data_IF_380037849699
#
_entry.id   IF_380037849699
#
_cell.length_a   1.000
_cell.length_b   1.000
_cell.length_c   1.000
_cell.angle_alpha   90.00
_cell.angle_beta   90.00
_cell.angle_gamma   90.00
#
_symmetry.space_group_name_H-M   'P 1'
#
loop_
_entity.id
_entity.type
_entity.pdbx_description
1 polymer ?
#
# COMPACT_ATOMS: atom_id res chain seq x y z
N UNK A 1 -19.41 -22.13 0.10
CA UNK A 1 -20.69 -20.87 0.59
C UNK A 1 -21.49 -20.59 -0.01
N UNK A 2 -23.09 -21.17 -0.30
CA UNK A 2 -24.02 -20.98 -1.28
C UNK A 2 -23.81 -19.48 -1.93
N UNK A 3 -24.35 -19.51 -2.99
CA UNK A 3 -24.85 -18.09 -3.48
C UNK A 3 -25.54 -17.24 -2.73
N UNK A 4 -26.14 -17.49 -1.90
CA UNK A 4 -27.14 -16.74 -0.91
C UNK A 4 -25.98 -15.76 -0.34
N UNK A 5 -25.43 -16.35 1.04
CA UNK A 5 -24.78 -15.70 2.00
C UNK A 5 -23.95 -14.50 2.45
N UNK A 6 -23.73 -14.15 1.80
CA UNK A 6 -23.43 -12.68 1.54
C UNK A 6 -23.72 -11.50 2.16
N UNK A 7 -23.52 -11.26 3.19
CA UNK A 7 -23.72 -10.25 4.28
C UNK A 7 -23.55 -8.64 3.67
N UNK A 8 -25.08 -8.22 3.61
CA UNK A 8 -25.12 -6.36 3.09
C UNK A 8 -24.99 -5.82 4.48
N UNK A 9 -24.81 -4.53 4.07
CA UNK A 9 -24.76 -3.07 4.77
C UNK A 9 -26.06 -2.82 4.70
N UNK A 10 -26.19 -2.41 6.49
CA UNK A 10 -27.98 -2.07 7.22
C UNK A 10 -28.62 -1.12 5.49
N UNK A 11 -29.63 -0.60 5.29
CA UNK A 11 -29.84 0.48 4.70
C UNK A 11 -30.07 1.91 4.87
N UNK A 12 -29.84 2.12 6.41
CA UNK A 12 -29.15 3.11 6.29
C UNK A 12 -27.76 3.78 6.83
N UNK A 13 -27.02 2.72 5.94
CA UNK A 13 -25.57 2.78 6.51
C UNK A 13 -25.37 4.54 5.42
N UNK A 14 -24.50 5.36 6.04
CA UNK A 14 -23.71 6.19 5.27
C UNK A 14 -22.86 6.14 4.88
N UNK A 15 -22.51 6.78 4.15
CA UNK A 15 -20.89 6.64 3.53
C UNK A 15 -20.21 7.82 3.32
N UNK A 16 -18.99 7.74 3.89
CA UNK A 16 -18.03 9.08 3.94
C UNK A 16 -16.66 8.76 2.99
N UNK A 17 -16.42 9.84 2.14
CA UNK A 17 -14.98 9.39 1.04
C UNK A 17 -14.27 9.05 2.10
N UNK A 18 -13.15 8.44 2.18
CA UNK A 18 -11.79 8.66 2.96
C UNK A 18 -10.80 8.71 1.99
N UNK A 19 -10.45 7.81 1.01
CA UNK A 19 -9.20 7.69 -0.21
C UNK A 19 -9.39 7.30 -1.22
N UNK A 20 -8.62 7.38 -2.07
CA UNK A 20 -8.67 6.45 -3.86
C UNK A 20 -7.48 5.80 -3.90
N UNK A 21 -7.15 5.01 -4.40
CA UNK A 21 -5.87 4.68 -5.16
C UNK A 21 -6.30 4.62 -6.70
N UNK A 22 -5.45 3.90 -8.02
CA UNK A 22 -5.69 3.75 -9.18
C UNK A 22 -7.18 3.00 -9.06
N UNK A 23 -7.09 2.09 -8.86
CA UNK A 23 -8.34 1.44 -9.02
C UNK A 23 -9.50 1.46 -8.50
N UNK A 24 -9.46 1.62 -7.18
CA UNK A 24 -10.21 1.55 -5.89
C UNK A 24 -10.46 2.87 -4.94
N UNK A 25 -11.86 3.38 -4.66
CA UNK A 25 -12.40 4.22 -3.49
C UNK A 25 -12.67 3.48 -2.25
N UNK A 26 -12.00 4.44 -1.31
CA UNK A 26 -12.59 3.49 0.07
C UNK A 26 -13.67 4.81 0.39
N UNK A 27 -14.05 4.03 1.90
CA UNK A 27 -15.47 4.89 1.91
C UNK A 27 -15.30 4.37 3.82
N UNK A 28 -15.26 5.38 4.83
CA UNK A 28 -15.24 5.10 5.82
C UNK A 28 -17.58 4.89 5.83
N UNK A 29 -17.88 3.72 7.08
CA UNK A 29 -19.06 3.78 7.00
C UNK A 29 -19.45 3.97 8.09
N UNK A 30 -20.91 4.47 8.61
CA UNK A 30 -21.28 4.07 9.73
C UNK A 30 -22.43 3.90 9.56
N UNK A 31 -22.96 2.94 10.28
CA UNK A 31 -24.56 2.51 10.40
C UNK A 31 -25.04 3.37 11.11
N UNK A 32 -26.53 4.06 11.31
CA UNK A 32 -27.38 4.37 12.00
C UNK A 32 -27.66 3.59 12.78
N UNK A 33 -27.87 4.31 14.04
CA UNK A 33 -28.56 3.21 15.16
C UNK A 33 -30.33 2.64 14.67
N UNK A 34 -30.04 1.49 14.54
CA UNK A 34 -31.77 1.43 14.19
C UNK A 34 -32.62 1.72 15.16
N UNK A 35 -33.83 2.45 15.12
CA UNK A 35 -35.17 2.80 16.10
C UNK A 35 -35.07 1.18 16.75
N UNK A 36 -35.06 1.44 17.94
CA UNK A 36 -35.59 -0.37 18.62
C UNK A 36 -36.56 -0.79 17.96
N UNK A 37 -37.29 -1.54 17.28
CA UNK A 37 -38.45 -2.43 17.50
C UNK A 37 -39.37 -1.92 18.53
N UNK A 38 -40.63 -1.79 18.70
CA UNK A 38 -41.50 -1.56 19.17
C UNK A 38 -41.90 -3.45 19.70
N UNK A 39 -41.31 -3.94 20.49
CA UNK A 39 -41.59 -4.87 21.52
C UNK A 39 -40.50 -6.22 21.63
N UNK A 40 -39.25 -5.36 21.89
CA UNK A 40 -38.34 -7.01 21.94
C UNK A 40 -38.41 -7.62 23.76
N UNK A 41 -38.37 -8.82 23.32
CA UNK A 41 -38.36 -9.70 24.44
C UNK A 41 -37.09 -9.74 24.24
N UNK A 42 -36.39 -10.42 25.52
CA UNK A 42 -35.16 -10.23 26.13
C UNK A 42 -34.76 -11.25 25.29
N UNK A 43 -33.01 -10.87 23.95
CA UNK A 43 -32.64 -12.15 23.55
C UNK A 43 -32.36 -11.70 22.25
N UNK A 44 -32.47 -10.29 21.67
CA UNK A 44 -32.33 -9.62 20.71
C UNK A 44 -30.78 -8.56 20.71
N UNK A 45 -30.69 -8.65 22.10
CA UNK A 45 -29.11 -7.61 22.37
C UNK A 45 -28.07 -8.32 21.77
N UNK A 46 -27.69 -9.43 21.26
CA UNK A 46 -26.49 -10.22 20.81
C UNK A 46 -26.07 -9.51 19.54
N UNK A 47 -27.36 -9.34 18.34
CA UNK A 47 -27.09 -9.38 17.19
C UNK A 47 -27.34 -7.73 16.56
N UNK A 48 -27.75 -6.71 17.82
CA UNK A 48 -27.62 -5.33 17.99
C UNK A 48 -26.30 -4.99 18.24
N UNK A 49 -25.55 -5.63 19.44
CA UNK A 49 -24.48 -5.62 19.32
C UNK A 49 -23.34 -5.92 18.39
N UNK A 50 -23.73 -7.04 17.62
CA UNK A 50 -22.81 -7.30 16.47
C UNK A 50 -22.79 -6.37 15.28
N UNK A 51 -24.36 -5.79 15.49
CA UNK A 51 -23.85 -4.77 14.36
C UNK A 51 -23.46 -3.64 14.14
N UNK A 52 -23.45 -3.33 15.89
CA UNK A 52 -22.96 -2.05 16.31
C UNK A 52 -21.09 -1.87 16.10
N UNK A 53 -20.64 -3.38 16.50
CA UNK A 53 -19.16 -3.91 16.03
C UNK A 53 -18.95 -3.61 14.52
N UNK A 54 -20.08 -3.76 14.08
CA UNK A 54 -19.41 -3.59 12.32
C UNK A 54 -18.88 -2.85 12.10
N UNK A 55 -19.65 -1.23 12.51
CA UNK A 55 -18.91 -0.18 11.64
C UNK A 55 -17.76 0.53 12.42
N UNK A 56 -17.36 0.55 13.50
CA UNK A 56 -15.99 0.96 14.52
C UNK A 56 -14.80 0.44 14.00
N UNK A 57 -14.32 -0.70 12.74
CA UNK A 57 -13.08 -0.95 12.86
C UNK A 57 -13.08 -1.47 10.76
N UNK A 58 -14.28 -1.26 10.43
CA UNK A 58 -14.45 -1.65 8.72
C UNK A 58 -14.59 -0.15 8.07
N UNK A 59 -14.39 -0.41 6.64
CA UNK A 59 -14.06 0.36 5.75
C UNK A 59 -14.95 -0.59 4.25
N UNK A 60 -15.57 0.60 3.75
CA UNK A 60 -15.65 -0.14 2.30
C UNK A 60 -14.98 0.40 1.52
N UNK A 61 -14.41 -0.41 0.39
CA UNK A 61 -13.55 -0.46 -0.76
C UNK A 61 -14.20 -0.94 -1.60
N UNK A 62 -14.67 -0.22 -2.74
CA UNK A 62 -15.28 -0.04 -4.00
C UNK A 62 -14.37 0.19 -5.56
N UNK A 63 -14.73 -1.24 -5.98
CA UNK A 63 -13.61 -0.39 -7.60
C UNK A 63 -14.07 0.43 -8.21
N UNK A 64 -13.38 1.17 -9.19
CA UNK A 64 -13.23 2.05 -10.09
C UNK A 64 -13.59 1.10 -11.73
N UNK A 65 -14.01 2.31 -12.50
CA UNK A 65 -14.58 1.75 -13.72
C UNK A 65 -13.47 2.10 -14.58
N UNK A 66 -12.67 1.17 -14.47
CA UNK A 66 -11.36 0.73 -15.59
C UNK A 66 -11.29 -0.59 -16.34
N UNK A 67 -10.33 -0.16 -18.04
CA UNK A 67 -10.39 -1.86 -18.14
C UNK A 67 -9.48 -2.84 -17.44
N UNK A 68 -8.77 -1.97 -16.53
CA UNK A 68 -7.55 -3.24 -16.38
C UNK A 68 -8.30 -3.54 -14.61
N UNK A 69 -9.90 -3.32 -14.00
CA UNK A 69 -10.20 -3.87 -12.64
C UNK A 69 -11.13 -4.78 -13.08
N UNK A 70 -11.15 -6.39 -12.36
CA UNK A 70 -12.15 -6.76 -12.57
C UNK A 70 -13.33 -7.07 -11.50
N UNK A 71 -14.31 -7.59 -11.82
CA UNK A 71 -15.28 -7.64 -10.87
C UNK A 71 -15.06 -7.79 -9.43
N UNK A 72 -15.40 -7.21 -8.62
CA UNK A 72 -15.02 -7.51 -6.88
C UNK A 72 -14.47 -9.18 -6.15
N UNK A 73 -16.09 -9.44 -6.80
CA UNK A 73 -15.87 -10.96 -6.32
C UNK A 73 -14.84 -12.08 -7.20
N UNK A 74 -14.93 -11.76 -8.69
CA UNK A 74 -13.60 -12.35 -8.99
C UNK A 74 -11.82 -11.59 -8.41
N UNK A 75 -12.00 -10.49 -7.87
CA UNK A 75 -10.75 -10.14 -7.51
C UNK A 75 -10.62 -10.83 -6.52
N UNK A 76 -11.63 -10.76 -5.27
CA UNK A 76 -11.86 -11.60 -3.86
C UNK A 76 -10.97 -12.80 -3.84
N UNK A 77 -11.92 -13.83 -4.35
CA UNK A 77 -11.55 -14.93 -5.15
C UNK A 77 -10.14 -15.24 -5.04
N UNK A 78 -9.48 -14.54 -6.48
CA UNK A 78 -8.30 -14.72 -6.77
C UNK A 78 -7.34 -14.48 -5.41
N UNK A 79 -7.83 -13.47 -4.62
CA UNK A 79 -6.87 -12.78 -3.09
C UNK A 79 -7.04 -14.36 -2.43
N UNK A 80 -8.07 -14.72 -2.14
CA UNK A 80 -8.78 -16.14 -1.35
C UNK A 80 -7.64 -17.23 -1.93
N UNK A 81 -7.15 -17.55 -2.85
CA UNK A 81 -6.69 -18.64 -3.02
C UNK A 81 -4.98 -18.13 -3.57
N UNK A 82 -5.09 -17.03 -3.74
CA UNK A 82 -3.14 -17.27 -4.21
C UNK A 82 -2.51 -16.30 -3.14
N UNK A 83 -3.54 -15.08 -2.70
CA UNK A 83 -2.42 -13.95 -1.88
C UNK A 83 -2.72 -14.68 -0.51
N UNK A 84 -4.06 -14.69 0.53
CA UNK A 84 -5.03 -14.78 1.36
C UNK A 84 -4.20 -16.11 2.63
N UNK A 85 -3.62 -17.09 1.69
CA UNK A 85 -2.43 -18.38 2.49
C UNK A 85 -1.39 -18.03 2.81
N UNK A 86 -0.60 -16.57 1.97
CA UNK A 86 1.20 -16.64 2.35
C UNK A 86 1.09 -16.16 3.68
N UNK A 87 -0.11 -15.28 4.34
CA UNK A 87 0.56 -14.67 5.12
C UNK A 87 -1.00 -14.42 6.84
N UNK A 88 -0.35 -14.95 7.58
CA UNK A 88 -1.50 -15.33 8.91
C UNK A 88 -2.61 -13.93 8.44
N UNK A 89 -3.85 -14.18 9.18
CA UNK A 89 -4.83 -13.16 8.92
C UNK A 89 -4.69 -11.74 10.14
N UNK A 90 -3.61 -11.97 10.81
CA UNK A 90 -3.34 -10.60 11.44
C UNK A 90 -1.87 -9.57 10.75
N UNK A 91 -1.86 -10.44 9.74
CA UNK A 91 -0.86 -9.71 8.66
C UNK A 91 -1.48 -9.06 8.14
N UNK A 92 -2.17 -9.10 7.24
CA UNK A 92 -3.00 -9.06 6.11
C UNK A 92 -4.07 -8.18 6.50
N UNK A 93 -4.45 -6.61 5.89
CA UNK A 93 -6.01 -6.31 5.69
C UNK A 93 -6.87 -7.22 5.40
N UNK A 94 -7.69 -7.86 6.66
CA UNK A 94 -8.81 -8.95 6.07
C UNK A 94 -9.78 -8.15 5.20
N UNK A 95 -10.38 -8.88 4.43
CA UNK A 95 -11.19 -8.68 3.14
C UNK A 95 -12.52 -9.55 3.31
N UNK A 96 -13.32 -9.40 3.43
CA UNK A 96 -14.93 -9.84 3.01
C UNK A 96 -15.73 -9.10 2.20
N UNK A 97 -16.21 -9.72 1.16
CA UNK A 97 -16.88 -9.48 0.17
C UNK A 97 -18.58 -9.59 0.71
N UNK A 98 -18.94 -8.19 0.46
CA UNK A 98 -20.20 -7.70 0.87
C UNK A 98 -21.37 -7.58 -0.51
N UNK A 99 -22.28 -7.73 -0.31
CA UNK A 99 -23.86 -7.00 -1.70
C UNK A 99 -23.79 -5.91 -1.08
N UNK A 100 -23.51 -5.08 -2.56
CA UNK A 100 -23.77 -3.57 -2.51
C UNK A 100 -25.57 -3.50 -2.42
N UNK A 101 -25.84 -2.83 -1.48
CA UNK A 101 -27.19 -2.79 -1.53
C UNK A 101 -27.42 -1.73 -0.70
N UNK A 102 -28.75 -0.63 -0.85
CA UNK A 102 -30.03 -1.41 -2.42
C UNK A 102 -29.47 -0.93 -3.21
N UNK A 103 -30.15 -1.22 -4.27
CA UNK A 103 -29.76 -0.95 -5.38
C UNK A 103 -29.80 0.57 -5.80
N UNK A 104 -28.87 0.42 -6.72
CA UNK A 104 -28.61 2.27 -7.18
C UNK A 104 -27.71 3.30 -6.14
N UNK A 105 -26.73 2.31 -5.31
CA UNK A 105 -25.69 2.49 -4.23
C UNK A 105 -24.98 3.06 -4.97
N UNK A 106 -23.85 2.41 -6.12
CA UNK A 106 -23.00 2.85 -6.63
C UNK A 106 -23.49 4.00 -7.75
N UNK A 107 -24.72 3.97 -8.12
CA UNK A 107 -24.87 5.29 -8.70
C UNK A 107 -25.05 6.41 -7.88
N UNK A 108 -26.12 6.46 -6.81
CA UNK A 108 -25.78 7.92 -5.70
C UNK A 108 -24.17 7.93 -5.65
N UNK A 109 -23.04 7.16 -5.17
CA UNK A 109 -21.92 7.30 -4.71
C UNK A 109 -21.40 8.02 -6.04
N UNK A 110 -21.72 7.64 -6.97
CA UNK A 110 -21.21 8.86 -8.18
C UNK A 110 -21.81 9.61 -8.36
N UNK A 111 -22.95 9.98 -8.77
CA UNK A 111 -23.20 11.47 -7.97
C UNK A 111 -22.76 12.42 -7.42
N UNK A 112 -22.73 11.74 -5.89
CA UNK A 112 -21.82 12.64 -5.16
C UNK A 112 -20.57 12.82 -5.25
N UNK A 113 -19.62 11.95 -5.77
CA UNK A 113 -17.95 12.08 -6.72
C UNK A 113 -18.37 13.08 -7.78
N UNK A 114 -18.95 13.56 -8.79
CA UNK A 114 -18.95 14.00 -9.02
C UNK A 114 -19.70 15.36 -8.89
N UNK A 115 -20.55 15.67 -7.77
CA UNK A 115 -20.85 16.65 -7.65
C UNK A 115 -20.28 17.46 -6.65
N UNK A 116 -18.87 16.69 -6.23
CA UNK A 116 -18.04 17.17 -4.92
C UNK A 116 -16.74 17.42 -5.86
N UNK A 117 -16.39 17.10 -6.82
CA UNK A 117 -15.51 17.31 -8.31
C UNK A 117 -15.79 18.98 -8.71
N UNK A 118 -17.47 19.46 -8.75
CA UNK A 118 -17.73 20.57 -9.28
C UNK A 118 -17.90 21.80 -8.04
N UNK A 119 -17.89 21.35 -6.52
CA UNK A 119 -18.63 21.69 -5.68
C UNK A 119 -17.82 21.43 -4.35
N UNK A 120 -16.20 21.95 -4.29
CA UNK A 120 -15.09 21.88 -3.14
C UNK A 120 -15.80 21.28 -1.63
N UNK A 121 -16.27 20.74 -1.05
CA UNK A 121 -16.12 21.08 0.21
C UNK A 121 -15.20 19.87 1.21
N UNK A 122 -15.06 20.73 1.97
CA UNK A 122 -13.90 20.53 3.04
C UNK A 122 -15.00 19.27 3.83
N UNK A 123 -13.61 18.17 3.57
CA UNK A 123 -13.91 16.46 4.04
C UNK A 123 -13.78 16.57 5.31
N UNK A 124 -14.58 15.98 6.29
CA UNK A 124 -14.41 16.10 7.89
C UNK A 124 -13.51 14.73 8.05
N UNK A 125 -13.60 13.79 7.13
CA UNK A 125 -12.84 12.54 7.69
C UNK A 125 -11.94 12.35 6.71
N UNK A 126 -11.03 12.39 5.59
CA UNK A 126 -10.06 12.83 4.61
C UNK A 126 -9.04 12.94 5.62
N UNK A 127 -7.87 12.16 5.59
CA UNK A 127 -6.41 12.02 6.05
C UNK A 127 -5.78 13.27 5.35
N UNK A 128 -6.57 13.54 4.02
CA UNK A 128 -5.75 14.54 3.12
C UNK A 128 -7.07 15.55 3.15
N UNK A 129 -6.52 16.68 4.07
CA UNK A 129 -7.25 17.72 3.80
C UNK A 129 -7.29 18.41 2.84
N UNK A 130 -7.99 17.84 2.10
CA UNK A 130 -8.73 18.42 0.36
C UNK A 130 -9.53 18.77 0.50
N UNK A 131 -10.13 19.71 0.14
CA UNK A 131 -11.35 20.69 -0.29
C UNK A 131 -11.91 19.81 -1.58
N UNK A 132 -10.94 19.44 -2.53
CA UNK A 132 -11.12 18.88 -4.01
C UNK A 132 -10.38 17.06 -3.81
N UNK A 133 -11.37 16.30 -4.53
CA UNK A 133 -10.62 15.53 -5.14
C UNK A 133 -9.47 15.48 -5.85
N UNK A 134 -8.42 14.61 -5.98
CA UNK A 134 -7.64 14.97 -6.56
C UNK A 134 -7.57 14.96 -8.06
N UNK A 135 -7.29 15.52 -9.12
CA UNK A 135 -7.01 16.23 -10.37
C UNK A 135 -6.60 15.10 -11.61
N UNK A 136 -5.66 14.10 -10.90
CA UNK A 136 -4.99 13.17 -11.58
C UNK A 136 -6.51 11.75 -11.42
N UNK A 137 -7.58 11.87 -10.35
CA UNK A 137 -8.21 10.98 -10.20
C UNK A 137 -9.95 11.40 -10.76
N UNK A 138 -10.17 12.77 -10.90
CA UNK A 138 -11.14 13.36 -11.12
C UNK A 138 -11.40 12.40 -13.09
N UNK A 139 -12.79 12.35 -13.26
CA UNK A 139 -13.30 12.08 -14.61
C UNK A 139 -13.41 10.26 -14.54
N UNK A 140 -13.08 9.36 -13.27
CA UNK A 140 -13.12 8.29 -13.11
C UNK A 140 -13.72 7.41 -11.99
N UNK A 141 -14.83 7.10 -12.35
CA UNK A 141 -15.79 6.80 -11.05
C UNK A 141 -16.00 5.04 -10.89
N UNK A 142 -17.25 4.95 -9.71
CA UNK A 142 -17.03 3.43 -9.41
C UNK A 142 -17.73 2.33 -10.82
N UNK A 143 -17.46 1.52 -10.83
CA UNK A 143 -18.14 0.18 -11.98
C UNK A 143 -19.17 0.32 -10.94
N UNK A 144 -20.47 -0.50 -11.96
CA UNK A 144 -21.62 -1.25 -11.78
C UNK A 144 -21.03 -2.64 -11.04
N UNK A 145 -21.30 -2.90 -9.83
CA UNK A 145 -20.83 -3.97 -9.58
C UNK A 145 -21.98 -4.90 -8.28
N UNK A 146 -22.03 -5.42 -8.26
CA UNK A 146 -23.55 -6.40 -7.50
C UNK A 146 -22.50 -6.34 -5.72
N UNK A 147 -20.99 -6.42 -6.04
CA UNK A 147 -20.39 -6.68 -4.50
C UNK A 147 -19.46 -5.74 -4.08
N UNK A 148 -18.83 -5.26 -3.14
CA UNK A 148 -17.80 -4.51 -2.25
C UNK A 148 -17.22 -5.02 -1.36
N UNK A 149 -16.25 -4.69 -0.85
CA UNK A 149 -15.56 -5.22 -0.37
C UNK A 149 -15.26 -4.97 1.83
N UNK A 150 -15.99 -5.21 2.73
CA UNK A 150 -15.71 -4.71 4.03
C UNK A 150 -13.87 -5.03 3.73
N UNK A 151 -13.31 -3.87 4.44
CA UNK A 151 -11.71 -4.09 4.64
C UNK A 151 -11.20 -3.60 6.05
N UNK A 152 -10.61 -4.43 6.89
CA UNK A 152 -10.00 -4.15 8.44
C UNK A 152 -9.68 -2.60 8.21
N UNK A 153 -10.38 -1.52 9.06
CA UNK A 153 -9.72 0.11 9.65
C UNK A 153 -8.53 -0.16 10.08
N UNK A 154 -7.11 0.19 9.36
CA UNK A 154 -6.10 0.84 9.42
C UNK A 154 -5.61 2.55 9.18
N UNK A 155 -6.46 3.38 9.32
CA UNK A 155 -6.72 4.35 9.49
C UNK A 155 -6.82 4.66 10.92
N UNK A 156 -6.31 6.46 11.30
CA UNK A 156 -6.11 6.92 12.54
C UNK A 156 -7.82 6.45 13.02
N UNK A 157 -7.61 5.36 14.03
CA UNK A 157 -8.91 5.15 14.86
C UNK A 157 -9.08 5.95 16.03
N UNK A 158 -10.66 6.58 16.11
CA UNK A 158 -10.71 7.26 17.60
C UNK A 158 -10.26 7.16 18.43
N UNK A 159 -9.03 5.84 18.43
CA UNK A 159 -8.85 5.47 20.02
C UNK A 159 -7.15 6.14 20.01
N UNK A 160 -7.58 7.37 20.97
CA UNK A 160 -6.36 7.68 21.50
C UNK A 160 -4.99 6.78 21.64
N UNK A 161 -3.74 7.32 21.31
CA UNK A 161 -2.58 6.80 21.38
C UNK A 161 -1.89 6.45 20.54
N UNK A 162 -2.12 6.51 19.54
CA UNK A 162 -1.63 5.89 17.86
C UNK A 162 -1.20 6.48 16.84
N UNK A 163 -0.51 6.26 15.97
CA UNK A 163 -0.07 6.68 14.61
C UNK A 163 0.20 5.93 13.76
N UNK A 164 -0.31 6.53 12.28
CA UNK A 164 -0.18 4.90 11.37
C UNK A 164 1.25 5.65 10.62
N UNK A 165 1.70 4.74 10.38
CA UNK A 165 2.51 4.99 8.94
C UNK A 165 2.06 3.87 8.48
N UNK A 166 1.67 4.83 6.60
CA UNK A 166 1.35 3.83 6.00
C UNK A 166 3.01 3.70 4.48
N UNK A 167 3.28 3.07 3.75
CA UNK A 167 4.35 3.03 2.90
C UNK A 167 3.79 1.91 2.25
N UNK A 168 4.81 1.53 0.62
CA UNK A 168 4.99 0.78 0.17
C UNK A 168 6.34 -0.48 0.30
N UNK A 169 6.12 -0.98 0.26
CA UNK A 169 7.99 -1.71 0.69
C UNK A 169 8.40 -1.60 -0.27
N UNK A 170 8.03 -2.33 -1.77
CA UNK A 170 8.11 -2.22 -3.10
C UNK A 170 9.19 -3.59 -3.34
N UNK A 171 10.35 -3.65 -4.43
CA UNK A 171 10.88 -4.52 -3.99
C UNK A 171 12.20 -4.65 -2.83
N UNK A 172 11.61 -5.73 -2.26
CA UNK A 172 12.23 -6.39 -0.86
C UNK A 172 14.00 -6.77 -1.43
N UNK A 173 14.09 -7.38 -2.71
CA UNK A 173 15.14 -7.87 -3.10
C UNK A 173 15.52 -7.27 -4.95
N UNK A 174 16.81 -7.43 -4.57
CA UNK A 174 17.38 -7.14 -6.26
C UNK A 174 16.12 -7.20 -6.93
N UNK A 175 16.25 -6.69 -8.17
CA UNK A 175 15.79 -7.29 -9.62
C UNK A 175 16.33 -8.22 -9.87
N UNK A 176 15.69 -9.80 -10.70
CA UNK A 176 17.12 -10.56 -11.54
C UNK A 176 17.32 -10.20 -12.66
N UNK A 177 16.73 -9.25 -13.32
CA UNK A 177 17.58 -8.72 -14.18
C UNK A 177 18.22 -7.58 -14.28
N UNK A 178 18.25 -7.19 -13.04
CA UNK A 178 19.50 -6.05 -12.83
C UNK A 178 20.94 -6.24 -13.23
N UNK A 179 21.53 -5.59 -13.78
CA UNK A 179 23.39 -5.64 -14.07
C UNK A 179 23.89 -6.12 -12.84
N UNK A 180 24.84 -7.17 -13.00
CA UNK A 180 25.14 -7.47 -12.47
C UNK A 180 26.40 -6.70 -11.17
N UNK A 181 26.90 -5.35 -11.70
CA UNK A 181 27.22 -4.53 -11.20
C UNK A 181 26.61 -2.81 -10.77
N UNK A 182 24.98 -3.20 -10.48
CA UNK A 182 24.21 -2.43 -10.03
C UNK A 182 24.67 -1.78 -8.78
N UNK A 183 24.55 -0.37 -8.53
CA UNK A 183 25.24 0.36 -7.65
C UNK A 183 23.43 0.61 -7.08
N UNK A 184 22.18 0.59 -7.75
CA UNK A 184 20.97 0.87 -7.18
C UNK A 184 20.13 -0.49 -7.45
N UNK A 185 18.88 -0.83 -6.42
CA UNK A 185 18.07 -1.82 -6.38
C UNK A 185 16.84 -0.71 -7.26
N UNK A 186 16.27 -1.95 -7.65
CA UNK A 186 15.26 -1.49 -8.85
C UNK A 186 14.24 -0.27 -8.22
N UNK A 187 13.49 -0.03 -6.98
CA UNK A 187 13.40 0.51 -6.69
C UNK A 187 13.95 2.53 -6.80
N UNK A 188 15.33 2.29 -5.74
CA UNK A 188 16.45 3.00 -5.75
C UNK A 188 16.94 3.86 -7.42
N UNK A 189 16.99 2.55 -8.49
CA UNK A 189 16.87 2.97 -9.52
C UNK A 189 16.02 3.91 -10.34
N UNK A 190 14.61 3.69 -10.28
CA UNK A 190 13.15 3.83 -10.89
C UNK A 190 13.08 5.67 -9.59
N UNK A 191 13.38 5.50 -8.54
CA UNK A 191 13.48 6.81 -8.19
C UNK A 191 14.33 7.78 -8.67
N UNK A 192 15.58 7.67 -8.87
CA UNK A 192 16.61 8.04 -9.41
C UNK A 192 16.09 8.69 -10.69
N UNK A 193 15.63 7.53 -11.51
CA UNK A 193 15.21 8.02 -12.93
C UNK A 193 13.98 8.91 -12.93
N UNK A 194 12.92 9.12 -12.10
CA UNK A 194 11.93 10.00 -12.11
C UNK A 194 12.33 11.42 -11.16
N UNK A 195 13.09 11.29 -10.13
CA UNK A 195 13.73 12.35 -9.59
C UNK A 195 14.63 13.46 -10.51
N UNK A 196 15.77 12.78 -11.95
CA UNK A 196 16.21 13.58 -12.40
C UNK A 196 14.73 14.21 -13.95
N UNK A 197 13.97 13.30 -13.89
CA UNK A 197 13.03 14.13 -14.48
C UNK A 197 12.46 15.32 -14.02
N UNK A 198 11.64 14.91 -12.89
CA UNK A 198 11.37 15.51 -11.69
C UNK A 198 11.89 17.18 -11.62
N UNK A 199 13.25 17.48 -11.41
CA UNK A 199 14.03 18.05 -10.96
C UNK A 199 14.95 18.98 -12.70
N UNK A 200 14.34 18.50 -13.49
CA UNK A 200 14.09 19.56 -15.12
C UNK A 200 12.81 19.81 -15.24
N UNK A 201 11.48 19.29 -14.52
CA UNK A 201 10.49 19.74 -14.62
C UNK A 201 9.68 20.81 -13.66
N UNK A 202 11.10 20.97 -12.59
CA UNK A 202 11.00 21.91 -11.56
C UNK A 202 9.94 21.55 -10.46
N UNK A 203 9.48 20.62 -10.20
CA UNK A 203 8.71 19.36 -9.65
C UNK A 203 9.65 19.16 -8.27
N UNK A 204 8.92 18.90 -7.38
CA UNK A 204 9.54 18.13 -6.13
C UNK A 204 9.76 16.84 -5.83
N UNK A 205 10.73 16.75 -5.51
CA UNK A 205 11.56 15.19 -5.71
C UNK A 205 11.10 14.43 -4.72
N UNK A 206 11.01 13.54 -5.35
CA UNK A 206 10.53 11.97 -4.43
C UNK A 206 11.83 11.56 -3.52
N UNK A 207 11.08 11.17 -2.11
CA UNK A 207 11.75 11.29 -0.93
C UNK A 207 12.54 9.64 -1.31
N UNK A 208 14.06 9.38 -0.83
CA UNK A 208 14.89 8.12 -1.06
C UNK A 208 15.04 7.83 -0.24
N UNK A 209 14.37 6.55 -0.14
CA UNK A 209 14.73 5.43 0.83
C UNK A 209 15.32 4.37 0.49
N UNK A 210 15.91 3.71 0.59
CA UNK A 210 15.77 2.10 -0.04
C UNK A 210 15.22 0.78 0.38
N UNK A 211 14.12 0.16 -0.40
CA UNK A 211 13.56 -0.74 0.13
C UNK A 211 14.38 -1.93 0.80
N UNK A 212 15.46 -1.97 0.51
CA UNK A 212 16.34 -3.40 0.85
C UNK A 212 16.91 -2.97 2.41
N UNK A 213 16.59 -1.72 2.63
CA UNK A 213 17.08 -1.26 4.33
C UNK A 213 16.40 -2.00 5.17
N UNK A 214 14.93 -2.27 4.62
CA UNK A 214 13.82 -2.67 5.46
C UNK A 214 14.00 -3.94 5.71
N UNK A 215 14.87 -4.78 5.38
CA UNK A 215 15.05 -5.91 5.80
C UNK A 215 16.41 -6.50 5.70
N UNK A 216 17.11 -5.18 5.68
CA UNK A 216 18.90 -5.52 6.64
C UNK A 216 19.12 -5.94 7.49
N UNK A 217 20.15 -6.99 7.97
CA UNK A 217 20.68 -7.28 9.28
C UNK A 217 21.12 -6.24 10.21
N UNK A 218 21.53 -4.92 8.85
CA UNK A 218 22.24 -3.67 10.05
C UNK A 218 21.50 -3.14 10.74
N UNK A 219 21.69 -2.79 11.80
CA UNK A 219 20.96 -2.21 12.70
C UNK A 219 20.79 -0.47 12.12
N UNK A 220 21.62 0.21 11.39
CA UNK A 220 22.22 1.31 11.26
C UNK A 220 21.10 1.25 9.93
N UNK A 221 21.06 0.19 9.01
CA UNK A 221 20.09 0.51 7.50
C UNK A 221 19.12 0.75 8.88
N UNK A 222 18.45 -0.02 8.99
CA UNK A 222 16.95 0.13 9.74
C UNK A 222 16.50 1.09 10.63
N UNK A 223 17.46 2.08 11.45
CA UNK A 223 17.07 2.94 11.88
C UNK A 223 17.56 4.22 11.01
N UNK A 224 18.36 4.25 9.27
CA UNK A 224 18.14 4.77 8.47
C UNK A 224 16.98 5.23 7.88
N UNK A 225 16.58 3.77 7.40
CA UNK A 225 15.03 3.45 6.61
C UNK A 225 13.95 4.00 7.65
N UNK A 226 13.85 3.66 9.07
CA UNK A 226 12.93 4.28 9.93
C UNK A 226 12.66 6.03 10.34
N UNK A 227 13.84 6.33 10.23
CA UNK A 227 13.87 7.95 10.37
C UNK A 227 13.87 8.67 9.15
N UNK A 228 13.77 8.15 7.82
CA UNK A 228 13.56 8.20 6.60
C UNK A 228 11.80 8.31 6.68
N UNK A 229 10.88 6.89 6.77
CA UNK A 229 9.86 6.83 6.94
C UNK A 229 8.88 7.83 7.79
N UNK A 230 9.47 7.84 8.92
CA UNK A 230 8.89 8.93 9.98
C UNK A 230 8.83 10.19 10.09
N UNK A 231 9.55 10.52 8.85
CA UNK A 231 10.11 12.19 8.71
C UNK A 231 9.12 13.63 9.09
N UNK A 232 7.78 13.18 8.76
CA UNK A 232 6.62 14.50 9.21
C UNK A 232 6.68 14.02 10.85
N UNK A 233 6.62 13.08 11.51
CA UNK A 233 6.58 12.67 12.76
C UNK A 233 7.93 12.23 13.54
N UNK A 234 9.02 12.60 13.64
CA UNK A 234 10.23 12.12 13.54
C UNK A 234 10.14 12.28 15.17
N UNK A 235 10.74 11.48 16.54
CA UNK A 235 11.03 11.69 17.48
C UNK A 235 11.99 10.11 17.62
N UNK A 236 12.99 10.11 18.06
CA UNK A 236 13.78 9.27 19.03
C UNK A 236 13.47 7.97 19.39
N UNK A 237 11.96 8.16 20.04
CA UNK A 237 11.51 7.23 21.02
C UNK A 237 11.00 6.38 19.47
N UNK A 238 9.71 6.98 18.59
CA UNK A 238 9.43 6.44 17.45
C UNK A 238 10.05 5.81 16.31
N UNK A 239 11.64 6.40 16.23
CA UNK A 239 12.46 5.49 15.54
C UNK A 239 12.92 4.50 16.16
N UNK A 240 13.39 4.48 17.33
CA UNK A 240 13.80 3.10 18.04
C UNK A 240 12.44 2.44 17.93
N UNK A 241 11.33 2.49 18.52
CA UNK A 241 9.87 1.45 18.04
C UNK A 241 9.92 1.06 17.06
N UNK A 242 10.20 1.81 15.77
CA UNK A 242 9.63 1.53 14.63
C UNK A 242 10.92 0.89 13.96
N UNK A 243 11.88 1.00 14.53
CA UNK A 243 13.45 0.11 14.09
C UNK A 243 13.29 -1.12 14.76
N UNK A 244 12.80 -1.14 16.04
CA UNK A 244 12.89 -2.77 16.61
C UNK A 244 11.93 -3.13 16.35
N UNK A 245 10.22 -2.48 15.84
CA UNK A 245 9.68 -3.34 14.91
C UNK A 245 10.42 -3.73 13.65
N UNK A 246 11.08 -3.21 12.93
CA UNK A 246 12.11 -3.72 11.50
C UNK A 246 12.89 -4.90 12.03
N UNK A 247 13.67 -4.73 13.07
CA UNK A 247 14.43 -5.58 13.38
C UNK A 247 13.55 -6.94 13.79
N UNK A 248 12.53 -7.16 14.80
CA UNK A 248 11.95 -8.41 15.31
C UNK A 248 10.70 -9.11 14.14
N UNK A 249 9.83 -8.12 13.69
CA UNK A 249 9.08 -8.71 13.07
C UNK A 249 8.93 -9.36 12.01
N UNK A 250 8.21 -10.45 11.67
CA UNK A 250 8.42 -11.53 10.45
C UNK A 250 7.95 -11.60 8.85
N UNK A 251 6.69 -10.38 8.90
CA UNK A 251 6.21 -9.66 8.01
C UNK A 251 6.89 -9.13 6.93
N UNK A 252 7.99 -8.85 6.83
CA UNK A 252 8.51 -7.71 5.19
C UNK A 252 9.92 -9.21 5.24
N UNK A 253 9.92 -9.83 6.24
CA UNK A 253 11.48 -11.46 5.92
C UNK A 253 9.70 -12.15 5.00
N UNK A 254 8.80 -12.36 5.75
CA UNK A 254 7.68 -13.45 4.83
C UNK A 254 7.33 -12.60 3.42
N UNK A 255 7.50 -11.40 3.25
CA UNK A 255 7.01 -10.34 2.16
C UNK A 255 8.16 -11.13 1.15
N UNK A 256 9.17 -10.20 1.52
CA UNK A 256 10.92 -10.58 1.06
C UNK A 256 11.00 -11.71 0.26
N UNK A 257 10.51 -12.94 1.42
CA UNK A 257 10.34 -14.61 0.61
C UNK A 257 9.56 -14.69 -0.46
N UNK A 258 8.41 -14.65 -0.20
CA UNK A 258 7.46 -14.87 -0.94
C UNK A 258 7.79 -13.90 -2.43
N UNK A 259 8.26 -12.71 -2.90
CA UNK A 259 8.68 -11.94 -3.87
C UNK A 259 9.85 -12.08 -4.61
N UNK A 260 10.93 -13.38 -3.68
CA UNK A 260 11.41 -14.07 -4.47
C UNK A 260 11.25 -15.84 -5.43
N UNK A 261 10.19 -16.35 -4.40
CA UNK A 261 9.53 -17.78 -4.78
C UNK A 261 8.85 -17.50 -5.65
N UNK A 262 7.90 -16.74 -5.81
CA UNK A 262 7.18 -16.37 -6.94
C UNK A 262 7.27 -15.91 -7.67
N UNK A 263 8.59 -15.40 -8.18
CA UNK A 263 8.92 -15.03 -9.10
C UNK A 263 10.07 -15.55 -9.02
N UNK A 264 10.79 -16.86 -10.19
CA UNK A 264 12.39 -16.93 -10.17
C UNK A 264 12.88 -16.64 -11.65
N UNK A 265 12.19 -16.22 -12.57
CA UNK A 265 12.76 -15.75 -13.60
C UNK A 265 12.63 -14.10 -13.90
N UNK A 266 12.24 -13.32 -12.95
CA UNK A 266 12.57 -11.65 -13.33
C UNK A 266 11.35 -11.50 -14.50
N UNK A 267 11.13 -10.01 -14.03
CA UNK A 267 10.05 -9.18 -15.42
C UNK A 267 10.44 -9.32 -16.50
N UNK A 268 12.03 -9.54 -17.29
CA UNK A 268 11.50 -9.77 -18.36
C UNK A 268 11.28 -11.14 -18.85
N UNK A 269 11.65 -12.24 -18.37
CA UNK A 269 11.15 -13.57 -18.61
C UNK A 269 10.42 -13.98 -17.91
N UNK A 270 9.27 -13.62 -16.98
CA UNK A 270 8.46 -13.60 -16.69
C UNK A 270 7.02 -13.80 -17.28
N UNK A 271 6.34 -15.37 -16.95
CA UNK A 271 5.42 -15.77 -17.52
C UNK A 271 4.30 -14.94 -16.99
N UNK A 272 3.33 -14.15 -18.00
CA UNK A 272 2.37 -13.39 -17.60
C UNK A 272 0.63 -14.45 -17.27
N UNK A 273 0.87 -16.05 -18.23
CA UNK A 273 0.04 -16.84 -17.30
C UNK A 273 0.44 -17.81 -16.24
N UNK A 274 1.71 -17.30 -15.65
CA UNK A 274 1.76 -18.03 -14.56
C UNK A 274 1.41 -16.89 -13.46
N UNK A 275 0.67 -17.61 -12.72
CA UNK A 275 -0.30 -16.63 -11.52
C UNK A 275 0.62 -16.28 -10.25
N UNK A 276 1.90 -17.34 -9.91
CA UNK A 276 2.80 -16.65 -8.93
C UNK A 276 3.68 -15.67 -9.55
N UNK A 277 3.84 -15.70 -11.09
CA UNK A 277 4.28 -14.18 -11.27
C UNK A 277 3.59 -13.09 -10.78
N UNK A 278 2.27 -12.82 -11.34
CA UNK A 278 1.06 -11.87 -11.16
C UNK A 278 1.07 -11.92 -9.70
N UNK A 279 1.26 -12.87 -8.84
CA UNK A 279 0.95 -12.76 -7.24
C UNK A 279 2.39 -12.22 -6.56
N UNK A 280 3.69 -12.36 -7.60
CA UNK A 280 4.65 -11.49 -7.33
C UNK A 280 4.96 -10.26 -7.19
N UNK A 281 4.33 -9.79 -8.64
CA UNK A 281 3.58 -8.44 -9.19
C UNK A 281 2.85 -7.92 -7.93
N UNK A 282 1.91 -8.63 -7.55
CA UNK A 282 1.13 -7.57 -6.32
C UNK A 282 1.92 -7.41 -5.18
N UNK A 283 2.69 -8.51 -4.28
CA UNK A 283 3.39 -8.31 -3.26
C UNK A 283 4.57 -6.98 -3.57
N UNK A 284 4.80 -6.63 -4.83
CA UNK A 284 5.90 -5.62 -5.10
C UNK A 284 4.88 -4.54 -4.94
N UNK A 285 3.70 -3.93 -5.01
CA UNK A 285 3.12 -2.74 -5.11
C UNK A 285 1.80 -3.07 -3.99
N UNK A 286 1.74 -3.73 -2.94
CA UNK A 286 1.53 -3.69 -1.81
C UNK A 286 1.48 -2.54 -0.84
N UNK A 287 0.76 -2.17 -0.14
CA UNK A 287 1.06 -1.06 0.93
C UNK A 287 1.24 -1.45 2.70
N UNK A 288 2.08 -1.13 3.09
CA UNK A 288 2.17 -1.87 4.63
C UNK A 288 1.40 -0.85 5.22
N UNK A 289 0.65 -1.04 6.07
CA UNK A 289 -0.12 -0.12 7.37
C UNK A 289 0.40 -0.22 8.59
N UNK A 290 1.13 0.33 9.45
CA UNK A 290 1.96 0.30 10.94
C UNK A 290 1.02 0.84 11.80
N UNK A 291 0.17 1.04 12.92
CA UNK A 291 -0.03 1.34 14.10
C UNK A 291 1.06 1.32 14.97
N UNK A 292 1.80 2.46 15.38
CA UNK A 292 2.82 3.04 16.43
C UNK A 292 2.28 3.73 17.64
N UNK A 293 2.46 3.44 18.83
CA UNK A 293 1.98 3.99 19.95
C UNK A 293 2.93 4.97 19.73
N UNK A 294 2.33 6.02 19.92
CA UNK A 294 2.51 7.63 20.23
C UNK A 294 3.69 8.26 21.34
N UNK A 295 3.50 7.78 22.63
CA UNK A 295 4.25 8.12 23.63
C UNK A 295 4.94 7.24 24.36
N UNK A 296 6.00 5.94 23.44
CA UNK A 296 6.84 5.07 24.31
C UNK A 296 5.74 4.20 25.46
N UNK A 297 4.45 4.11 25.65
CA UNK A 297 3.68 3.07 26.08
C UNK A 297 3.78 1.46 25.24
N UNK A 298 3.28 0.98 26.73
CA UNK A 298 3.77 -0.20 26.22
C UNK A 298 2.74 -1.19 25.33
N UNK A 299 2.24 -0.45 24.16
CA UNK A 299 1.71 -0.82 23.07
C UNK A 299 2.10 -1.56 22.35
N UNK A 300 1.71 -2.45 21.70
CA UNK A 300 1.90 -3.57 20.36
C UNK A 300 2.04 -2.79 19.15
N UNK A 301 2.80 -3.35 18.31
CA UNK A 301 2.99 -3.02 16.76
C UNK A 301 2.11 -3.65 16.07
N UNK A 302 0.88 -2.89 15.36
CA UNK A 302 0.10 -3.97 14.51
C UNK A 302 0.60 -3.17 13.21
N UNK A 303 0.59 -4.70 12.28
CA UNK A 303 0.86 -4.52 11.12
C UNK A 303 0.62 -5.18 9.86
N UNK A 304 0.20 -4.41 9.27
CA UNK A 304 -0.97 -5.61 8.08
C UNK A 304 -0.68 -4.65 6.52
N UNK A 305 -0.41 -5.51 5.68
CA UNK A 305 -0.33 -5.71 3.88
C UNK A 305 -2.01 -5.60 3.65
N UNK A 306 -2.01 -4.15 3.07
CA UNK A 306 -3.05 -3.72 2.11
C UNK A 306 -2.96 -4.10 0.41
N UNK A 307 -3.99 -3.54 -0.79
CA UNK A 307 -3.50 -3.14 -1.52
C UNK A 307 -3.17 -4.83 -2.00
N UNK A 308 -3.97 -5.19 -2.06
CA UNK A 308 -3.31 -7.14 -2.52
C UNK A 308 -4.32 -7.24 -3.75
N UNK A 309 -5.13 -6.63 -4.11
CA UNK A 309 -5.44 -7.49 -5.44
C UNK A 309 -4.32 -7.64 -6.60
N UNK A 310 -4.92 -9.00 -7.28
CA UNK A 310 -4.08 -9.59 -7.88
C UNK A 310 -3.79 -8.69 -9.13
N UNK A 311 -3.00 -8.94 -9.60
CA UNK A 311 -2.46 -7.69 -11.14
C UNK A 311 -1.96 -8.37 -12.14
N UNK A 312 -2.97 -7.77 -12.55
CA UNK A 312 -3.75 -7.91 -14.54
C UNK A 312 -2.71 -8.17 -15.11
N UNK A 313 -2.62 -9.31 -16.28
CA UNK A 313 -1.86 -9.86 -17.20
C UNK A 313 -1.50 -9.00 -18.16
N UNK A 314 -2.46 -7.49 -18.52
CA UNK A 314 -2.35 -6.54 -19.38
C UNK A 314 -1.29 -5.69 -18.67
N UNK A 315 -0.60 -5.93 -17.80
CA UNK A 315 0.71 -4.74 -17.34
C UNK A 315 1.53 -5.16 -17.30
N UNK A 316 1.78 -6.37 -17.95
CA UNK A 316 3.51 -7.15 -18.71
C UNK A 316 4.43 -6.00 -19.56
N UNK A 317 3.80 -5.40 -20.37
CA UNK A 317 4.47 -4.89 -21.20
C UNK A 317 4.83 -3.69 -20.46
N UNK A 318 3.89 -2.80 -19.61
CA UNK A 318 4.44 -1.69 -18.54
C UNK A 318 5.54 -2.22 -17.98
N UNK A 319 5.63 -3.08 -17.38
CA UNK A 319 6.42 -3.76 -16.27
C UNK A 319 7.85 -3.93 -17.50
N UNK A 320 7.70 -4.88 -18.16
CA UNK A 320 8.77 -5.26 -18.96
C UNK A 320 9.76 -3.68 -19.87
N UNK A 321 8.80 -2.82 -20.20
CA UNK A 321 9.43 -1.87 -20.75
C UNK A 321 10.01 -0.58 -19.36
N UNK A 322 9.28 -0.81 -18.46
CA UNK A 322 9.81 0.03 -17.30
C UNK A 322 11.47 -0.39 -16.83
N UNK A 323 11.32 -2.12 -16.71
CA UNK A 323 12.45 -2.53 -16.33
C UNK A 323 14.25 -2.42 -17.80
N UNK A 324 13.61 -2.24 -19.05
CA UNK A 324 14.52 -2.29 -20.14
C UNK A 324 14.75 -0.83 -19.72
N UNK A 325 13.95 0.37 -19.64
CA UNK A 325 14.35 1.62 -19.69
C UNK A 325 15.37 1.98 -18.29
N UNK A 326 15.35 1.37 -17.28
CA UNK A 326 16.05 1.21 -15.98
C UNK A 326 17.66 0.56 -16.68
N UNK A 327 17.30 0.31 -17.09
CA UNK A 327 18.76 -0.93 -17.16
C UNK A 327 19.66 -0.06 -18.91
N UNK A 328 18.91 0.04 -19.52
CA UNK A 328 19.19 0.69 -21.16
C UNK A 328 19.79 2.09 -20.61
N UNK A 329 19.30 2.98 -19.78
CA UNK A 329 19.31 4.05 -19.77
C UNK A 329 20.55 4.25 -18.29
N UNK A 330 20.83 3.28 -17.89
CA UNK A 330 22.07 3.13 -16.83
C UNK A 330 21.76 3.24 -15.49
N UNK A 331 20.54 3.33 -14.64
CA UNK A 331 20.23 3.94 -13.68
C UNK A 331 20.02 2.59 -12.25
N UNK A 332 20.68 1.70 -12.88
CA UNK A 332 21.23 0.68 -12.00
C UNK A 332 22.69 0.80 -11.52
N UNK A 333 23.42 0.99 -12.58
CA UNK A 333 25.12 1.47 -12.31
C UNK A 333 25.08 2.63 -11.92
N UNK A 334 24.38 3.81 -12.14
CA UNK A 334 24.42 5.06 -11.74
C UNK A 334 25.85 5.83 -13.20
N UNK A 335 25.10 5.72 -14.02
CA UNK A 335 25.85 6.10 -14.90
C UNK A 335 25.10 6.93 -16.06
N UNK A 336 24.61 8.01 -15.18
CA UNK A 336 24.37 9.52 -15.45
C UNK A 336 24.55 10.01 -15.41
N UNK A 337 24.78 10.89 -16.89
CA UNK A 337 26.04 12.39 -16.58
C UNK A 337 25.63 12.69 -15.73
N UNK A 338 26.22 14.19 -15.44
CA UNK A 338 26.72 14.99 -14.37
C UNK A 338 25.26 15.73 -13.90
N UNK A 339 24.80 16.60 -14.97
CA UNK A 339 23.62 16.73 -15.09
C UNK A 339 22.35 16.19 -14.16
N UNK A 340 22.51 15.22 -14.27
CA UNK A 340 21.13 14.51 -13.79
C UNK A 340 21.39 13.83 -12.47
N UNK A 341 22.61 13.43 -12.54
CA UNK A 341 23.09 12.29 -11.42
C UNK A 341 22.48 12.83 -10.33
N UNK A 342 22.27 11.34 -9.29
CA UNK A 342 21.48 11.12 -8.06
C UNK A 342 22.11 10.63 -7.37
N UNK A 343 22.12 11.01 -6.16
CA UNK A 343 22.81 10.44 -4.60
C UNK A 343 22.84 9.11 -4.79
N UNK A 344 23.68 8.32 -4.67
CA UNK A 344 23.89 6.71 -4.62
C UNK A 344 23.67 6.37 -2.92
N UNK A 345 22.68 6.55 -2.66
CA UNK A 345 22.01 6.40 -1.61
C UNK A 345 21.27 4.84 -0.98
N UNK A 346 21.70 3.82 -1.87
CA UNK A 346 21.00 2.52 -2.08
C UNK A 346 21.72 1.89 -1.16
N UNK A 347 21.63 0.52 -0.46
CA UNK A 347 22.00 -0.47 0.64
C UNK A 347 22.98 -1.06 -0.50
N UNK A 348 23.21 -0.93 -1.86
CA UNK A 348 24.09 -1.67 -3.09
C UNK A 348 25.58 -0.79 -3.18
N UNK A 349 25.55 0.47 -3.08
CA UNK A 349 26.23 1.40 -3.14
C UNK A 349 27.30 1.26 -1.44
N UNK A 350 26.19 1.06 -0.57
CA UNK A 350 27.17 1.62 0.72
C UNK A 350 27.51 0.56 1.07
N UNK A 351 27.44 -1.15 0.84
CA UNK A 351 27.85 -2.16 0.87
C UNK A 351 29.47 -2.65 0.66
N UNK A 352 29.50 -1.68 -0.82
CA UNK A 352 30.80 -1.57 -1.88
C UNK A 352 31.86 -0.60 -1.26
N UNK A 353 31.47 0.42 -0.32
CA UNK A 353 32.20 1.27 0.27
C UNK A 353 32.75 0.63 1.97
N UNK A 354 32.46 -0.36 2.41
CA UNK A 354 32.76 -0.46 3.52
C UNK A 354 34.09 -1.46 3.57
N UNK A 355 34.22 -1.95 1.84
CA UNK A 355 34.96 -2.89 1.30
C UNK A 355 36.34 -1.99 0.73
N UNK A 356 36.66 -0.86 1.14
CA UNK A 356 37.92 -0.35 0.55
C UNK A 356 38.54 0.30 1.96
N UNK A 357 39.05 -0.47 2.38
CA UNK A 357 40.33 -0.20 3.25
C UNK A 357 40.76 1.32 2.79
N UNK A 358 41.17 2.42 4.01
CA UNK A 358 41.88 3.18 3.97
C UNK A 358 42.92 3.49 3.17
N UNK A 359 42.95 3.03 1.89
CA UNK A 359 44.09 3.42 1.13
C UNK A 359 44.57 5.39 0.69
N UNK A 360 45.51 5.82 1.07
CA UNK A 360 46.08 7.26 0.47
C UNK A 360 45.41 8.41 0.89
N UNK A 361 45.28 9.13 1.03
CA UNK A 361 46.02 10.40 2.26
C UNK A 361 47.14 10.70 1.76
N UNK A 362 47.87 11.05 1.16
CA UNK A 362 48.92 11.10 0.25
C UNK A 362 49.02 12.64 0.42
N UNK A 363 49.51 13.17 1.40
CA UNK A 363 50.33 15.14 1.47
C UNK A 363 50.76 15.18 -0.17
N UNK A 364 50.46 16.77 0.14
CA UNK A 364 51.00 17.53 -0.71
C UNK A 364 50.81 19.01 -0.06
N UNK A 365 51.43 19.42 0.23
CA UNK A 365 51.96 21.37 0.48
C UNK A 365 51.40 22.13 0.19
#
# INVERSE_FOLDING_TARGET
>A
MSPGDHLALPDNTTYFYLAEGAANIVYKISAGAAAPPKGVVQGQMEEEASMLTFSIDKLLRVRKDLPTTLPCAVSHAAWLRLIAPLFRPDQIVGQSLIKLQPAGLITRLNVELRHWELHPRPMKYSTLSLDRRPKSRQGVYLAQDNYGLLITDMTHGTRSGTSVIEFKPKWLVQSLSAPVNSKRCRQCAHVARVNAKRSRDGEPLLALWCPLDLVSESLADLRLVSSQLLSLNRSPIRVGHFTNWLETNTLLKQLRFYQKELDRKGVLEGDVDDENFLAAMTLRDCTVFVKLPLDGTSGEVEARLGDLDLKSREKREYWRRSEIELIDEGWYEGLESEEIRQLLVCQLSRGKAQNRSPQTQINNR
#
